data_IF_794225251668
#
_entry.id   IF_794225251668
#
_cell.length_a   1.000
_cell.length_b   1.000
_cell.length_c   1.000
_cell.angle_alpha   90.00
_cell.angle_beta   90.00
_cell.angle_gamma   90.00
#
_symmetry.space_group_name_H-M   'P 1'
#
loop_
_entity.id
_entity.type
_entity.pdbx_description
1 polymer ?
#
# COMPACT_ATOMS: atom_id res chain seq x y z
N UNK A 1 7.13 15.24 -22.69
CA UNK A 1 7.73 14.45 -20.79
C UNK A 1 7.51 15.61 -20.16
N UNK A 2 6.38 16.01 -19.32
CA UNK A 2 5.67 16.88 -18.07
C UNK A 2 6.94 16.55 -16.82
N UNK A 3 7.91 18.06 -16.96
CA UNK A 3 8.73 18.26 -15.97
C UNK A 3 8.36 18.30 -14.11
N UNK A 4 8.49 17.65 -13.70
CA UNK A 4 8.00 17.87 -12.58
C UNK A 4 8.26 19.59 -11.74
N UNK A 5 6.80 19.79 -11.53
CA UNK A 5 6.69 21.29 -10.79
C UNK A 5 6.30 20.88 -9.35
N UNK A 6 7.31 20.30 -8.62
CA UNK A 6 6.87 19.91 -7.16
C UNK A 6 7.41 21.42 -6.70
N UNK A 7 6.45 22.21 -6.41
CA UNK A 7 6.29 23.59 -5.57
C UNK A 7 7.10 23.97 -5.02
N UNK A 8 8.03 25.21 -4.30
CA UNK A 8 9.21 25.31 -3.37
C UNK A 8 7.89 26.05 -2.26
N UNK A 9 7.26 25.27 -1.98
CA UNK A 9 6.44 25.66 -0.48
C UNK A 9 7.42 25.14 0.74
N UNK A 10 7.04 27.18 1.14
CA UNK A 10 7.71 26.72 2.54
C UNK A 10 6.71 26.65 3.53
N UNK A 11 7.15 25.80 4.66
CA UNK A 11 6.16 25.37 5.70
C UNK A 11 6.45 26.39 7.12
N UNK A 12 5.69 26.91 7.64
CA UNK A 12 6.67 27.31 9.10
C UNK A 12 5.44 25.87 10.04
N UNK A 13 6.39 25.16 11.19
CA UNK A 13 5.83 24.28 11.95
C UNK A 13 6.45 24.89 13.46
N UNK A 14 5.61 24.84 14.06
CA UNK A 14 6.23 24.92 15.79
C UNK A 14 6.25 23.45 15.80
N UNK A 15 8.06 23.67 16.56
CA UNK A 15 8.16 22.33 16.84
C UNK A 15 8.89 22.80 18.33
N UNK A 16 9.04 21.37 19.25
CA UNK A 16 9.54 21.74 20.61
C UNK A 16 11.52 21.62 20.62
N UNK A 17 11.84 22.40 21.21
CA UNK A 17 13.23 22.83 20.68
C UNK A 17 13.94 21.63 21.16
N UNK A 18 13.29 20.61 22.27
CA UNK A 18 14.48 19.57 22.59
C UNK A 18 14.20 18.75 21.47
N UNK A 19 13.44 18.21 20.32
CA UNK A 19 13.22 17.47 18.79
C UNK A 19 13.55 18.29 18.20
N UNK A 20 13.73 19.90 18.17
CA UNK A 20 14.37 20.29 16.64
C UNK A 20 16.14 20.04 17.00
N UNK A 21 16.43 19.73 18.26
CA UNK A 21 18.15 19.83 18.65
C UNK A 21 18.21 18.46 18.43
N UNK A 22 17.71 17.03 18.91
CA UNK A 22 17.89 15.82 18.52
C UNK A 22 17.85 15.49 16.67
N UNK A 23 16.91 15.84 16.24
CA UNK A 23 16.68 15.85 14.73
C UNK A 23 17.62 16.77 14.05
N UNK A 24 18.22 18.05 14.32
CA UNK A 24 19.66 18.36 13.59
C UNK A 24 20.73 17.45 14.15
N UNK A 25 21.22 17.07 15.03
CA UNK A 25 22.17 16.11 15.14
C UNK A 25 21.82 14.90 14.59
N UNK A 26 21.44 14.12 14.66
CA UNK A 26 20.99 12.94 13.23
C UNK A 26 21.66 13.67 11.67
N UNK A 27 20.63 14.39 11.67
CA UNK A 27 20.64 14.89 10.03
C UNK A 27 22.17 15.16 9.82
N UNK A 28 22.77 15.96 10.81
CA UNK A 28 24.20 16.44 10.43
C UNK A 28 25.10 15.43 10.73
N UNK A 29 25.40 14.05 11.49
CA UNK A 29 25.63 12.88 12.01
C UNK A 29 25.73 11.72 10.44
N UNK A 30 24.32 11.99 10.07
CA UNK A 30 23.70 11.32 8.75
C UNK A 30 23.97 11.80 7.24
N UNK A 31 24.50 13.47 7.37
CA UNK A 31 25.23 13.91 6.49
C UNK A 31 23.74 14.24 5.50
N UNK A 32 22.65 14.33 6.15
CA UNK A 32 21.34 14.75 5.24
C UNK A 32 21.22 16.85 5.77
N UNK A 33 20.31 16.84 5.23
CA UNK A 33 19.63 17.99 5.73
C UNK A 33 18.41 17.97 6.22
N UNK A 34 18.30 19.43 7.79
CA UNK A 34 16.87 18.71 8.59
C UNK A 34 15.63 18.55 7.52
N UNK A 35 16.07 19.59 6.58
CA UNK A 35 14.55 19.37 5.59
C UNK A 35 14.07 17.70 4.93
N UNK A 36 15.06 17.25 4.75
CA UNK A 36 15.18 15.98 4.07
C UNK A 36 14.69 15.26 5.36
N UNK A 37 14.86 15.61 6.84
CA UNK A 37 14.87 14.20 7.51
C UNK A 37 13.37 14.70 7.71
N UNK A 38 12.43 15.60 8.03
CA UNK A 38 11.33 16.18 8.12
C UNK A 38 10.21 15.41 7.20
N UNK A 39 11.14 15.67 5.78
CA UNK A 39 10.13 15.11 4.72
C UNK A 39 10.13 13.62 4.62
N UNK A 40 10.61 12.89 5.39
CA UNK A 40 10.82 11.60 5.19
C UNK A 40 10.06 11.18 6.69
N UNK A 41 9.95 11.59 7.54
CA UNK A 41 9.48 11.40 8.48
C UNK A 41 7.92 11.77 8.02
N UNK A 42 7.45 12.57 7.76
CA UNK A 42 6.01 13.18 7.37
C UNK A 42 5.40 12.09 6.35
N UNK A 43 6.47 11.85 4.66
CA UNK A 43 5.87 10.72 4.04
C UNK A 43 5.79 9.39 5.16
N UNK A 44 6.02 9.15 5.56
CA UNK A 44 6.23 7.75 6.76
C UNK A 44 4.72 7.49 7.15
N UNK A 45 4.47 9.06 8.16
CA UNK A 45 2.73 9.22 8.57
C UNK A 45 1.53 9.09 7.75
N UNK A 46 2.60 9.63 6.83
CA UNK A 46 1.13 9.71 5.24
C UNK A 46 0.78 8.91 5.30
N UNK A 47 2.24 7.91 4.73
CA UNK A 47 1.78 6.63 3.68
C UNK A 47 1.29 4.90 5.22
N UNK A 48 1.63 5.31 6.37
CA UNK A 48 0.98 4.23 7.35
C UNK A 48 -0.41 4.85 7.79
N UNK A 49 -0.60 6.26 7.46
CA UNK A 49 -2.40 6.73 7.55
C UNK A 49 -2.93 6.39 6.05
N UNK A 50 -2.01 6.35 5.06
CA UNK A 50 -2.83 6.18 3.82
C UNK A 50 -3.10 4.59 3.66
N UNK A 51 -2.32 3.79 4.32
CA UNK A 51 -2.46 2.50 3.89
C UNK A 51 -3.35 1.91 4.78
N UNK A 52 -3.65 2.42 5.96
CA UNK A 52 -5.19 2.29 6.77
C UNK A 52 -6.72 2.31 5.64
N UNK A 53 -6.24 3.06 4.35
CA UNK A 53 -7.91 3.47 3.76
C UNK A 53 -7.94 2.06 2.76
N UNK A 54 -8.83 2.27 3.79
CA UNK A 54 -9.93 1.11 3.22
C UNK A 54 -9.48 -0.30 2.80
N UNK A 55 -10.40 -1.05 4.07
CA UNK A 55 -9.58 -2.92 3.88
C UNK A 55 -9.57 -3.53 2.58
N UNK A 56 -8.87 -4.33 2.20
CA UNK A 56 -9.08 -4.96 1.09
C UNK A 56 -10.57 -5.67 1.14
N UNK A 57 -11.27 -4.61 -0.26
CA UNK A 57 -12.50 -5.44 -0.52
C UNK A 57 -12.73 -6.29 -1.70
N UNK A 58 -12.49 -7.49 -1.68
CA UNK A 58 -12.69 -8.96 -2.32
C UNK A 58 -14.06 -7.97 -3.46
N UNK A 59 -13.42 -7.81 -4.69
CA UNK A 59 -14.39 -7.92 -5.52
C UNK A 59 -15.46 -9.02 -5.19
N UNK A 60 -16.75 -8.70 -5.29
CA UNK A 60 -18.12 -9.48 -5.48
C UNK A 60 -17.64 -10.26 -6.60
N UNK A 61 -17.23 -12.06 -6.40
CA UNK A 61 -17.10 -12.84 -7.85
C UNK A 61 -18.19 -13.63 -7.56
N UNK A 62 -19.15 -13.12 -7.17
CA UNK A 62 -20.52 -14.37 -7.05
C UNK A 62 -20.98 -14.14 -8.46
N UNK A 63 -21.35 -16.07 -8.92
CA UNK A 63 -22.04 -15.86 -10.55
C UNK A 63 -23.09 -16.33 -9.97
N UNK A 64 -24.43 -15.30 -10.69
CA UNK A 64 -25.38 -16.47 -10.20
C UNK A 64 -26.01 -17.73 -10.59
N UNK A 65 -26.81 -17.85 -9.64
CA UNK A 65 -27.16 -19.59 -9.47
C UNK A 65 -27.37 -19.98 -8.18
N UNK A 66 -27.15 -21.64 -8.00
CA UNK A 66 -27.57 -21.84 -6.82
C UNK A 66 -25.85 -22.96 -6.30
N UNK A 67 -25.13 -22.30 -6.76
CA UNK A 67 -23.99 -23.09 -6.44
C UNK A 67 -23.42 -23.97 -7.98
N UNK A 68 -22.98 -25.19 -7.29
CA UNK A 68 -22.35 -26.19 -8.84
C UNK A 68 -23.30 -26.69 -9.68
N UNK A 69 -22.94 -26.74 -10.97
CA UNK A 69 -23.89 -27.17 -11.65
C UNK A 69 -24.09 -29.04 -11.63
N UNK A 70 -24.88 -29.42 -11.62
CA UNK A 70 -25.49 -31.36 -11.75
C UNK A 70 -24.22 -31.99 -11.71
N UNK A 71 -23.80 -31.39 -12.90
CA UNK A 71 -23.12 -32.43 -13.80
C UNK A 71 -21.77 -32.64 -12.90
N UNK A 72 -21.43 -31.99 -11.97
CA UNK A 72 -19.99 -31.54 -11.32
C UNK A 72 -20.20 -31.82 -9.92
N UNK A 73 -22.09 -31.75 -9.34
CA UNK A 73 -21.85 -32.08 -8.09
C UNK A 73 -21.56 -33.02 -7.01
N UNK A 74 -21.28 -34.10 -7.92
CA UNK A 74 -20.87 -35.72 -7.35
C UNK A 74 -19.51 -36.14 -7.09
N UNK A 75 -18.54 -34.99 -7.65
CA UNK A 75 -17.42 -34.51 -7.74
C UNK A 75 -16.99 -34.18 -6.61
N UNK A 76 -15.31 -34.82 -5.91
CA UNK A 76 -14.84 -33.95 -5.33
C UNK A 76 -14.05 -32.65 -5.35
N UNK A 77 -14.14 -31.92 -4.52
CA UNK A 77 -13.26 -30.53 -5.02
C UNK A 77 -11.88 -30.16 -5.42
N UNK A 78 -11.22 -31.99 -5.38
CA UNK A 78 -10.10 -32.44 -5.90
C UNK A 78 -10.05 -31.68 -7.09
N UNK A 79 -11.30 -33.40 -7.87
CA UNK A 79 -11.81 -33.18 -9.09
C UNK A 79 -11.91 -31.91 -9.87
N UNK A 80 -13.18 -31.21 -8.80
CA UNK A 80 -13.19 -29.89 -9.77
C UNK A 80 -11.98 -28.86 -9.81
N UNK A 81 -11.41 -28.66 -8.88
CA UNK A 81 -10.18 -28.26 -9.67
C UNK A 81 -9.39 -28.55 -10.49
N UNK A 82 -9.05 -30.08 -10.69
CA UNK A 82 -7.99 -30.43 -11.92
C UNK A 82 -8.97 -30.07 -13.12
N UNK A 83 -10.31 -30.20 -13.07
CA UNK A 83 -11.12 -29.95 -14.47
C UNK A 83 -10.85 -28.62 -14.13
N UNK A 84 -10.82 -27.75 -13.72
CA UNK A 84 -10.61 -26.54 -13.78
C UNK A 84 -9.54 -25.65 -14.80
N UNK A 85 -8.61 -26.67 -14.39
CA UNK A 85 -6.85 -26.19 -15.18
C UNK A 85 -6.77 -27.17 -16.35
N UNK A 86 -7.88 -28.55 -17.10
CA UNK A 86 -7.55 -28.76 -17.94
C UNK A 86 -7.06 -27.70 -19.31
N UNK A 87 -7.74 -26.78 -19.17
CA UNK A 87 -7.56 -26.07 -20.37
C UNK A 87 -6.68 -24.78 -20.66
N UNK A 88 -5.97 -24.98 -19.18
CA UNK A 88 -5.00 -23.68 -19.01
C UNK A 88 -3.41 -24.24 -18.70
N UNK A 89 -2.92 -25.69 -18.96
CA UNK A 89 -1.72 -25.79 -19.01
C UNK A 89 -0.95 -25.77 -20.72
N UNK A 90 -0.47 -24.72 -21.21
CA UNK A 90 0.27 -24.79 -22.20
C UNK A 90 1.46 -25.40 -21.66
#
# INVERSE_FOLDING_TARGET
MGTHIGGDMKTTLDIADPLLDQARKIAARDGETLRSLVEQGLRKVVAERSAKGKPFKLRDGSFKGNGLRPEVAHLSMHEIILMSYEDRGG
#
